data_IF_770536250051
#
_entry.id   IF_770536250051
#
_cell.length_a   1.000
_cell.length_b   1.000
_cell.length_c   1.000
_cell.angle_alpha   90.00
_cell.angle_beta   90.00
_cell.angle_gamma   90.00
#
_symmetry.space_group_name_H-M   'P 1'
#
loop_
_entity.id
_entity.type
_entity.pdbx_description
1 polymer ?
#
# COMPACT_ATOMS: atom_id res chain seq x y z
N UNK A 1 7.25 15.52 26.15
CA UNK A 1 7.87 15.54 24.54
C UNK A 1 9.50 15.78 24.20
N UNK A 2 10.06 15.84 25.32
CA UNK A 2 11.65 16.09 24.95
C UNK A 2 11.95 14.94 24.88
N UNK A 3 12.01 13.82 25.34
CA UNK A 3 12.85 12.28 25.06
C UNK A 3 12.52 11.53 23.57
N UNK A 4 11.06 11.89 23.39
CA UNK A 4 10.22 11.31 21.92
C UNK A 4 11.27 12.00 20.66
N UNK A 5 11.47 13.42 21.04
CA UNK A 5 12.04 13.95 19.99
C UNK A 5 13.53 13.77 19.96
N UNK A 6 14.22 13.24 20.85
CA UNK A 6 15.47 13.06 21.07
C UNK A 6 15.69 11.75 21.00
N UNK A 7 15.32 10.76 21.31
CA UNK A 7 15.08 9.00 20.76
C UNK A 7 13.95 8.64 20.30
N UNK A 8 13.61 9.27 19.34
CA UNK A 8 12.22 8.96 19.02
C UNK A 8 12.14 6.92 18.01
N UNK A 9 13.25 6.57 18.29
CA UNK A 9 13.41 5.05 17.71
C UNK A 9 13.49 4.11 18.88
N UNK A 10 12.87 4.61 20.24
CA UNK A 10 13.39 3.57 21.58
C UNK A 10 12.18 3.12 21.86
N UNK A 11 12.04 1.75 22.18
CA UNK A 11 10.55 1.00 22.33
C UNK A 11 9.81 1.15 23.93
N UNK A 12 11.29 1.53 24.78
CA UNK A 12 10.88 1.61 26.48
C UNK A 12 10.36 3.05 26.40
N UNK A 13 10.13 4.33 25.72
CA UNK A 13 9.87 5.43 25.61
C UNK A 13 8.26 5.18 25.23
N UNK A 14 8.64 4.76 23.93
CA UNK A 14 6.93 4.19 23.50
C UNK A 14 5.98 3.70 24.37
N UNK A 15 6.51 2.44 24.83
CA UNK A 15 5.91 1.68 25.78
C UNK A 15 5.55 2.41 27.14
N UNK A 16 6.79 3.16 27.71
CA UNK A 16 6.22 3.91 28.92
C UNK A 16 5.31 5.33 28.90
N UNK A 17 5.08 5.36 27.96
CA UNK A 17 4.13 6.61 27.55
C UNK A 17 3.05 5.79 26.99
N UNK A 18 2.49 4.99 26.81
CA UNK A 18 1.53 4.33 26.68
C UNK A 18 0.92 3.71 28.06
N UNK A 19 2.12 3.56 28.79
CA UNK A 19 1.24 2.62 30.05
C UNK A 19 1.73 3.98 31.07
N UNK A 20 1.97 5.18 30.77
CA UNK A 20 1.35 6.77 31.32
C UNK A 20 -0.15 6.74 31.39
N UNK A 21 -0.63 6.86 29.95
CA UNK A 21 -1.40 7.37 29.42
C UNK A 21 -3.12 6.15 29.45
N UNK A 22 -2.82 4.63 29.93
CA UNK A 22 -3.69 4.10 30.20
C UNK A 22 -4.06 3.92 32.13
N UNK A 23 -2.29 4.65 33.03
CA UNK A 23 -2.84 4.06 34.43
C UNK A 23 -3.54 5.78 35.46
N UNK A 24 -3.13 6.47 34.29
CA UNK A 24 -3.44 8.08 34.78
C UNK A 24 -4.22 8.80 33.90
N UNK A 25 -5.39 8.32 33.87
CA UNK A 25 -6.43 9.38 32.85
C UNK A 25 -6.43 10.33 33.32
N UNK A 26 -6.71 11.63 33.18
CA UNK A 26 -7.22 12.56 33.14
C UNK A 26 -7.85 13.11 31.84
N UNK A 27 -9.15 13.88 31.71
CA UNK A 27 -10.04 13.62 30.38
C UNK A 27 -9.56 13.24 29.33
N UNK A 28 -10.07 12.24 29.39
CA UNK A 28 -9.97 10.68 28.76
C UNK A 28 -10.09 11.15 26.89
N UNK A 29 -10.96 11.93 26.66
CA UNK A 29 -10.76 12.24 24.92
C UNK A 29 -10.23 13.56 24.47
N UNK A 30 -9.82 13.98 25.54
CA UNK A 30 -8.58 15.43 24.96
C UNK A 30 -7.41 15.09 24.87
N UNK A 31 -7.37 14.33 26.04
CA UNK A 31 -5.68 13.65 25.89
C UNK A 31 -5.28 12.93 24.73
N UNK A 32 -6.28 12.01 24.12
CA UNK A 32 -5.93 11.18 23.02
C UNK A 32 -5.92 12.09 21.98
N UNK A 33 -6.92 13.01 21.71
CA UNK A 33 -6.59 14.02 20.73
C UNK A 33 -5.20 14.47 20.72
N UNK A 34 -5.21 15.31 22.22
CA UNK A 34 -3.51 15.67 22.10
C UNK A 34 -2.22 14.71 21.69
N UNK A 35 -2.80 13.50 22.29
CA UNK A 35 -1.48 12.25 21.78
C UNK A 35 -1.64 12.00 20.07
N UNK A 36 -2.74 11.96 19.63
CA UNK A 36 -2.69 12.40 18.20
C UNK A 36 -1.50 13.68 17.51
N UNK A 37 -2.47 14.88 18.07
CA UNK A 37 -1.38 15.95 17.61
C UNK A 37 0.01 15.90 17.79
N UNK A 38 0.62 14.59 18.62
CA UNK A 38 1.86 14.94 18.90
C UNK A 38 2.68 13.82 17.89
N UNK A 39 1.72 12.71 17.48
CA UNK A 39 2.36 11.63 16.63
C UNK A 39 1.88 12.19 15.44
N UNK A 40 1.16 13.10 15.14
CA UNK A 40 1.35 14.00 13.62
C UNK A 40 2.52 15.00 13.73
N UNK A 41 2.71 15.01 14.72
CA UNK A 41 4.12 16.39 14.64
C UNK A 41 5.28 15.60 14.40
N UNK A 42 5.47 14.20 15.15
CA UNK A 42 6.46 13.24 14.76
C UNK A 42 6.49 12.46 13.48
N UNK A 43 5.08 12.20 13.22
CA UNK A 43 5.14 11.72 11.42
C UNK A 43 5.68 13.11 10.52
N UNK A 44 5.40 14.56 10.46
CA UNK A 44 5.88 15.26 9.91
C UNK A 44 7.81 15.19 9.83
N UNK A 45 8.27 14.71 11.13
CA UNK A 45 9.51 14.89 11.27
C UNK A 45 10.44 13.38 10.66
N UNK A 46 9.32 12.49 10.60
CA UNK A 46 9.89 11.28 10.31
C UNK A 46 9.11 10.37 9.64
N UNK A 47 8.70 10.60 8.75
CA UNK A 47 7.36 10.00 7.77
C UNK A 47 7.42 8.69 7.65
N UNK A 48 8.42 7.60 7.96
CA UNK A 48 8.70 6.38 7.97
C UNK A 48 8.99 6.13 9.23
N UNK A 49 8.95 6.47 10.24
CA UNK A 49 9.21 6.35 11.81
C UNK A 49 8.04 5.16 12.10
N UNK A 50 8.28 3.84 12.13
CA UNK A 50 8.02 2.62 12.29
C UNK A 50 6.71 2.64 13.97
N UNK A 51 7.58 3.27 14.63
CA UNK A 51 7.30 3.10 16.00
C UNK A 51 6.12 4.90 16.22
N UNK A 52 5.97 5.44 15.79
CA UNK A 52 4.75 6.80 14.75
C UNK A 52 3.49 6.14 14.53
N UNK A 53 4.13 5.02 13.01
CA UNK A 53 2.66 5.04 12.64
C UNK A 53 1.92 3.51 13.88
N UNK A 54 2.89 2.85 14.36
CA UNK A 54 2.20 1.88 15.65
C UNK A 54 1.43 2.38 16.63
N UNK A 55 2.34 3.53 17.20
CA UNK A 55 1.31 4.67 18.10
C UNK A 55 0.12 5.50 17.67
N UNK A 56 -0.13 5.77 16.81
CA UNK A 56 -1.18 6.46 15.63
C UNK A 56 -2.15 5.46 15.81
N UNK A 57 -2.02 4.18 15.24
CA UNK A 57 -3.30 3.01 15.55
C UNK A 57 -3.51 2.85 16.38
N UNK A 58 -3.03 2.61 17.88
CA UNK A 58 -2.91 3.04 19.32
C UNK A 58 -4.20 4.08 19.45
N UNK A 59 -3.48 5.51 19.16
CA UNK A 59 -4.33 6.39 19.87
C UNK A 59 -5.50 6.68 18.92
N UNK A 60 -6.04 6.44 17.53
CA UNK A 60 -6.80 6.24 16.86
C UNK A 60 -7.77 5.30 16.99
N UNK A 61 -7.35 3.87 18.03
CA UNK A 61 -8.77 2.76 18.40
C UNK A 61 -9.04 3.54 19.40
N UNK A 62 -7.95 4.18 20.31
CA UNK A 62 -8.64 4.74 21.89
C UNK A 62 -9.55 5.48 21.48
N UNK A 63 -9.49 6.77 20.46
CA UNK A 63 -10.61 7.98 20.27
C UNK A 63 -11.60 7.28 20.10
N UNK A 64 -11.73 6.31 18.79
CA UNK A 64 -12.83 5.62 18.29
C UNK A 64 -13.52 4.89 19.66
N UNK A 65 -12.71 4.03 19.78
CA UNK A 65 -13.40 3.51 21.30
C UNK A 65 -14.15 4.21 22.60
N UNK A 66 -13.47 5.67 22.46
CA UNK A 66 -14.15 6.41 23.72
C UNK A 66 -15.31 7.16 23.23
N UNK A 67 -15.35 7.56 21.80
CA UNK A 67 -16.11 8.63 21.25
C UNK A 67 -17.33 7.45 20.56
N UNK A 68 -17.36 6.51 20.35
CA UNK A 68 -17.90 5.91 19.20
C UNK A 68 -18.30 6.23 18.07
N UNK A 69 -17.06 6.40 17.93
CA UNK A 69 -17.07 7.16 16.20
C UNK A 69 -16.29 6.90 15.36
N UNK A 70 -16.10 6.82 14.26
CA UNK A 70 -15.01 6.14 13.61
C UNK A 70 -14.30 7.09 12.65
N UNK A 71 -13.17 6.76 13.05
CA UNK A 71 -12.14 7.50 12.07
C UNK A 71 -11.69 7.40 10.94
N UNK A 72 -11.88 6.22 10.50
CA UNK A 72 -11.68 5.57 9.08
C UNK A 72 -11.36 6.56 7.75
N UNK A 73 -12.42 7.64 7.96
CA UNK A 73 -12.44 8.75 6.61
C UNK A 73 -11.09 9.66 6.95
N UNK A 74 -10.87 10.77 8.12
CA UNK A 74 -10.22 11.01 8.48
C UNK A 74 -8.77 10.26 8.29
N UNK A 75 -8.24 9.30 8.73
CA UNK A 75 -7.22 8.54 8.40
C UNK A 75 -6.95 7.97 7.05
N UNK A 76 -7.86 7.79 6.30
CA UNK A 76 -7.86 7.55 4.75
C UNK A 76 -7.15 9.19 4.08
N UNK A 77 -7.74 9.82 4.68
CA UNK A 77 -7.58 11.41 4.11
C UNK A 77 -5.88 11.74 4.72
N UNK A 78 -5.80 11.01 5.58
CA UNK A 78 -4.61 11.24 6.28
C UNK A 78 -3.29 10.63 5.33
N UNK A 79 -3.83 9.14 5.27
CA UNK A 79 -2.64 8.81 4.15
C UNK A 79 -2.36 9.02 2.92
N UNK A 80 -3.40 9.54 2.11
CA UNK A 80 -3.37 9.93 1.06
C UNK A 80 -2.61 11.56 1.12
N UNK A 81 -2.73 12.22 2.35
CA UNK A 81 -1.87 13.47 2.41
C UNK A 81 -0.51 13.18 2.28
N UNK A 82 -0.39 12.10 3.27
CA UNK A 82 1.23 11.66 3.32
C UNK A 82 2.34 10.66 2.45
N UNK A 83 1.03 10.42 1.38
CA UNK A 83 1.40 9.51 0.28
C UNK A 83 2.02 11.23 -1.15
N UNK A 84 0.84 11.58 -1.10
CA UNK A 84 1.36 13.02 -2.00
C UNK A 84 2.46 13.49 -1.43
N UNK A 85 2.37 13.79 -0.29
CA UNK A 85 3.75 14.77 -0.40
C UNK A 85 4.94 13.24 -0.39
N UNK A 86 5.32 12.58 -0.25
CA UNK A 86 5.90 11.15 -0.36
C UNK A 86 5.76 9.90 -0.73
N UNK A 87 5.39 9.51 -1.90
CA UNK A 87 5.44 8.78 -2.70
C UNK A 87 6.27 7.30 -2.13
N UNK A 88 7.01 7.37 -1.87
CA UNK A 88 8.54 6.77 -1.30
C UNK A 88 8.11 6.10 0.03
N UNK A 89 6.74 6.75 0.74
CA UNK A 89 6.28 6.64 2.23
C UNK A 89 5.37 5.30 2.20
N UNK A 90 6.08 4.10 2.10
CA UNK A 90 5.64 2.81 2.46
C UNK A 90 4.80 2.21 3.41
N UNK A 91 5.26 3.07 4.84
CA UNK A 91 4.32 3.10 5.48
C UNK A 91 3.04 3.63 5.98
N UNK A 92 2.70 4.90 5.14
CA UNK A 92 1.52 5.36 4.40
C UNK A 92 1.06 4.41 3.74
N UNK A 93 1.09 3.86 2.72
CA UNK A 93 0.69 2.97 1.75
C UNK A 93 0.39 1.95 2.87
N UNK A 94 1.00 0.95 3.31
CA UNK A 94 0.56 0.09 4.14
C UNK A 94 -0.09 0.49 5.06
N UNK A 95 -0.63 1.80 5.86
CA UNK A 95 -1.59 1.89 6.60
C UNK A 95 -2.74 2.34 5.93
N UNK A 96 -2.91 3.10 5.06
CA UNK A 96 -3.86 2.47 3.72
C UNK A 96 -4.43 1.86 3.56
N UNK A 97 -3.63 0.31 2.94
CA UNK A 97 -4.32 -0.80 3.03
C UNK A 97 -5.21 -1.69 4.21
N UNK A 98 -4.74 -0.73 5.54
CA UNK A 98 -5.43 -1.70 6.69
C UNK A 98 -6.84 -0.41 6.48
N UNK A 99 -6.75 0.79 6.71
CA UNK A 99 -7.94 1.72 6.84
C UNK A 99 -8.86 1.20 5.70
N UNK A 100 -8.44 1.22 4.11
CA UNK A 100 -9.50 0.62 2.89
C UNK A 100 -9.88 -0.58 3.18
N UNK A 101 -9.30 -1.55 3.76
CA UNK A 101 -9.89 -3.43 4.53
C UNK A 101 -10.78 -3.22 5.33
N UNK A 102 -10.69 -2.65 6.63
CA UNK A 102 -11.61 -2.41 7.47
C UNK A 102 -13.09 -1.58 6.69
N UNK A 103 -12.14 -0.30 5.98
CA UNK A 103 -13.53 0.74 5.58
C UNK A 103 -14.55 -0.60 4.69
N UNK A 104 -13.91 -1.18 3.91
CA UNK A 104 -14.73 -2.28 2.87
C UNK A 104 -15.31 -3.32 4.06
N UNK A 105 -15.10 -3.56 5.44
CA UNK A 105 -15.71 -4.29 6.10
C UNK A 105 -16.97 -3.89 6.73
N UNK A 106 -16.44 -2.77 7.42
CA UNK A 106 -17.27 -2.05 8.21
C UNK A 106 -18.35 -1.49 7.14
N UNK A 107 -18.50 -1.26 5.70
CA UNK A 107 -19.73 -0.73 5.10
C UNK A 107 -19.31 0.79 4.88
N UNK A 108 -18.51 1.28 5.16
CA UNK A 108 -18.63 2.79 4.57
C UNK A 108 -18.13 3.59 3.92
N UNK A 109 -17.68 2.70 3.04
CA UNK A 109 -17.93 3.34 1.19
C UNK A 109 -19.12 2.93 1.00
N UNK A 110 -19.41 4.14 0.56
CA UNK A 110 -21.01 4.11 0.21
C UNK A 110 -20.74 3.78 -1.44
N UNK A 111 -20.20 3.87 -2.65
CA UNK A 111 -20.16 3.36 -3.45
C UNK A 111 -18.67 2.81 -4.11
N UNK A 112 -18.90 1.80 -3.60
CA UNK A 112 -17.69 0.65 -3.79
C UNK A 112 -17.16 0.48 -5.11
N UNK A 113 -17.95 0.64 -6.20
CA UNK A 113 -17.59 0.49 -7.40
C UNK A 113 -16.85 1.76 -7.93
N UNK A 114 -17.47 2.85 -7.39
CA UNK A 114 -16.76 4.10 -7.63
C UNK A 114 -15.29 5.05 -7.02
N UNK A 115 -15.18 3.95 -6.05
CA UNK A 115 -14.48 3.79 -5.18
C UNK A 115 -12.99 3.32 -5.77
N UNK A 116 -13.15 1.82 -6.15
CA UNK A 116 -12.40 0.77 -6.78
C UNK A 116 -11.79 1.73 -8.31
N UNK A 117 -12.56 2.33 -8.86
CA UNK A 117 -12.14 2.86 -10.19
C UNK A 117 -11.29 4.68 -9.64
N UNK A 118 -11.68 5.29 -8.94
CA UNK A 118 -10.97 5.93 -8.43
C UNK A 118 -9.37 6.04 -8.33
N UNK A 119 -9.45 4.67 -6.98
CA UNK A 119 -8.30 3.86 -6.21
C UNK A 119 -7.52 3.66 -7.64
N UNK A 120 -7.97 2.80 -8.70
CA UNK A 120 -6.91 2.45 -9.89
C UNK A 120 -6.20 3.99 -10.55
N UNK A 121 -7.45 5.01 -10.73
CA UNK A 121 -6.61 5.70 -11.50
C UNK A 121 -5.55 6.44 -10.14
N UNK A 122 -5.55 6.60 -9.30
CA UNK A 122 -4.71 6.89 -8.29
C UNK A 122 -3.56 6.39 -8.28
N UNK A 123 -3.98 4.52 -8.12
CA UNK A 123 -2.71 3.67 -8.55
C UNK A 123 -1.84 3.92 -9.68
N UNK A 124 -2.41 4.31 -10.89
CA UNK A 124 -1.73 4.57 -11.86
C UNK A 124 -1.01 5.43 -12.38
N UNK A 125 -1.41 6.73 -11.97
CA UNK A 125 -1.05 7.91 -11.48
C UNK A 125 0.62 7.91 -11.03
N UNK A 126 0.32 7.27 -9.53
CA UNK A 126 1.76 6.44 -9.02
C UNK A 126 2.62 6.11 -9.32
N UNK A 127 2.33 5.31 -10.41
CA UNK A 127 3.46 4.10 -11.17
C UNK A 127 3.80 5.25 -12.49
N UNK A 128 2.99 5.95 -13.08
CA UNK A 128 3.28 7.39 -14.18
C UNK A 128 4.13 8.41 -13.32
N UNK A 129 4.18 8.37 -12.18
CA UNK A 129 5.04 9.77 -11.31
C UNK A 129 6.39 8.75 -10.80
N UNK A 130 6.14 7.65 -10.81
CA UNK A 130 8.05 7.23 -10.11
C UNK A 130 7.63 5.72 -10.15
N UNK A 131 8.17 5.09 -11.44
CA UNK A 131 7.81 3.78 -11.50
C UNK A 131 9.23 2.34 -10.40
N UNK A 132 9.93 3.37 -10.09
CA UNK A 132 11.16 2.82 -9.39
C UNK A 132 10.45 2.25 -8.14
N UNK A 133 9.58 3.12 -7.73
CA UNK A 133 9.26 3.22 -6.04
C UNK A 133 8.33 1.75 -6.02
N UNK A 134 8.87 1.07 -5.19
CA UNK A 134 8.79 -0.14 -4.56
C UNK A 134 7.17 -0.36 -3.88
N UNK A 135 6.63 0.74 -2.97
CA UNK A 135 5.62 1.26 -2.27
C UNK A 135 4.63 1.04 -3.23
N UNK A 136 4.06 1.55 -3.96
CA UNK A 136 3.43 1.39 -4.95
C UNK A 136 3.10 0.17 -5.98
N UNK A 137 4.18 -0.58 -6.06
CA UNK A 137 3.96 -1.99 -6.70
C UNK A 137 3.32 -2.55 -5.82
N UNK A 138 3.98 -2.87 -4.56
CA UNK A 138 3.35 -3.43 -3.49
C UNK A 138 1.84 -3.32 -3.15
N UNK A 139 1.49 -2.00 -3.00
CA UNK A 139 0.20 -1.51 -2.92
C UNK A 139 -0.81 -2.37 -4.05
N UNK A 140 -0.46 -2.27 -5.35
CA UNK A 140 -0.88 -2.55 -6.24
C UNK A 140 -1.18 -4.38 -6.67
N UNK A 141 0.14 -4.87 -5.87
CA UNK A 141 0.17 -6.33 -5.41
C UNK A 141 -0.88 -6.69 -4.50
N UNK A 142 -1.76 -6.07 -3.77
CA UNK A 142 -2.42 -6.05 -2.49
C UNK A 142 -3.72 -5.93 -3.47
N UNK A 143 -4.02 -5.40 -3.74
CA UNK A 143 -5.26 -4.25 -4.44
C UNK A 143 -5.84 -5.21 -5.27
N UNK A 144 -4.90 -5.85 -6.28
CA UNK A 144 -5.45 -6.51 -7.34
C UNK A 144 -5.78 -8.35 -6.81
N UNK A 145 -5.03 -8.33 -5.68
CA UNK A 145 -5.42 -9.62 -5.13
C UNK A 145 -6.17 -9.58 -3.79
N UNK A 146 -6.86 -8.47 -3.36
CA UNK A 146 -8.43 -8.32 -3.13
C UNK A 146 -9.45 -9.14 -3.50
N UNK A 147 -9.84 -9.64 -2.47
CA UNK A 147 -11.40 -10.49 -2.77
C UNK A 147 -12.11 -9.89 -2.79
N UNK A 148 -12.32 -8.23 -1.69
CA UNK A 148 -13.58 -7.89 -1.98
C UNK A 148 -13.42 -7.05 -3.33
N UNK A 149 -12.50 -6.40 -3.88
CA UNK A 149 -11.87 -6.16 -5.09
C UNK A 149 -12.61 -7.09 -6.72
N UNK A 150 -12.50 -8.17 -6.32
CA UNK A 150 -13.11 -9.47 -6.47
C UNK A 150 -14.55 -9.39 -6.87
N UNK A 151 -14.82 -9.19 -5.69
CA UNK A 151 -16.44 -9.56 -5.67
C UNK A 151 -17.45 -8.41 -5.74
N UNK A 152 -16.91 -7.16 -5.66
CA UNK A 152 -17.72 -5.80 -6.13
C UNK A 152 -17.81 -5.66 -7.19
N UNK A 153 -16.79 -5.89 -8.02
CA UNK A 153 -16.63 -5.96 -9.80
C UNK A 153 -17.59 -6.95 -10.69
N UNK A 154 -17.17 -8.17 -9.89
CA UNK A 154 -17.79 -9.33 -10.52
C UNK A 154 -16.26 -9.22 -12.06
N UNK A 155 -16.78 -11.17 -11.98
CA UNK A 155 -15.97 -11.43 -13.25
C UNK A 155 -15.41 -10.77 -14.53
N UNK A 156 -16.15 -10.25 -14.96
CA UNK A 156 -15.80 -9.67 -16.48
C UNK A 156 -15.33 -8.10 -15.98
N UNK A 157 -16.32 -7.36 -15.21
CA UNK A 157 -15.55 -6.10 -15.06
C UNK A 157 -13.64 -6.19 -14.39
N UNK A 158 -13.69 -7.27 -13.11
CA UNK A 158 -12.56 -7.60 -12.35
C UNK A 158 -11.21 -7.71 -13.87
N UNK A 159 -11.66 -8.88 -14.79
CA UNK A 159 -10.82 -9.10 -15.73
C UNK A 159 -10.76 -7.79 -16.83
N UNK A 160 -11.40 -7.15 -16.91
CA UNK A 160 -11.12 -5.95 -18.04
C UNK A 160 -10.33 -4.92 -17.07
N UNK A 161 -10.60 -4.65 -15.82
CA UNK A 161 -9.58 -3.59 -15.04
C UNK A 161 -8.19 -4.32 -14.93
N UNK A 162 -8.27 -5.40 -14.69
CA UNK A 162 -6.72 -6.28 -14.75
C UNK A 162 -5.54 -6.18 -16.10
N UNK A 163 -6.76 -5.97 -17.51
CA UNK A 163 -6.38 -6.10 -18.63
C UNK A 163 -5.69 -4.45 -18.67
N UNK A 164 -6.60 -3.30 -18.47
CA UNK A 164 -6.40 -2.16 -18.63
C UNK A 164 -5.08 -1.66 -17.94
N UNK A 165 -4.77 -2.44 -16.37
CA UNK A 165 -4.15 -2.07 -15.81
C UNK A 165 -2.43 -2.02 -16.44
N UNK A 166 -2.47 -4.24 -17.19
CA UNK A 166 -1.83 -4.64 -17.75
C UNK A 166 -1.26 -4.00 -18.98
N UNK A 167 -2.04 -3.12 -19.58
CA UNK A 167 -1.58 -2.29 -20.63
C UNK A 167 -0.74 -0.93 -19.95
N UNK A 168 -1.42 -0.16 -19.23
CA UNK A 168 -0.76 1.10 -18.27
C UNK A 168 0.52 0.30 -17.79
N UNK A 169 0.52 -0.68 -17.50
CA UNK A 169 2.20 -0.92 -16.69
C UNK A 169 3.33 -1.58 -18.00
N UNK A 170 2.67 -2.04 -18.92
CA UNK A 170 3.39 -2.43 -20.33
C UNK A 170 4.01 -0.81 -20.74
N UNK A 171 2.91 0.00 -21.42
CA UNK A 171 3.70 1.55 -21.87
C UNK A 171 4.34 1.83 -20.71
N UNK A 172 4.37 1.70 -19.43
CA UNK A 172 5.52 2.45 -18.46
C UNK A 172 6.47 1.66 -18.78
N UNK A 173 6.50 0.16 -18.68
CA UNK A 173 8.07 -0.23 -18.71
C UNK A 173 8.55 -0.27 -20.27
N UNK A 174 7.70 0.14 -21.53
CA UNK A 174 7.96 0.53 -22.54
C UNK A 174 9.01 2.17 -22.56
N UNK A 175 7.88 2.96 -22.13
CA UNK A 175 9.17 4.23 -21.33
C UNK A 175 10.20 4.34 -20.93
N UNK A 176 10.09 2.94 -19.38
CA UNK A 176 11.71 2.93 -18.75
C UNK A 176 12.79 2.24 -20.31
N UNK A 177 12.38 1.74 -20.26
CA UNK A 177 13.25 1.01 -21.77
C UNK A 177 13.82 2.33 -22.96
N UNK A 178 12.66 3.21 -23.10
CA UNK A 178 13.36 4.26 -24.40
C UNK A 178 14.08 5.07 -23.35
N UNK A 179 13.74 5.22 -22.21
CA UNK A 179 14.88 6.46 -21.47
C UNK A 179 16.25 5.59 -21.03
N UNK A 180 15.80 3.99 -19.81
CA UNK A 180 17.37 3.81 -19.91
C UNK A 180 17.63 2.76 -20.17
N UNK A 181 17.31 2.15 -21.47
CA UNK A 181 17.60 0.76 -22.39
C UNK A 181 17.43 -0.24 -21.73
N UNK A 182 16.61 -0.44 -20.32
CA UNK A 182 16.96 -1.53 -19.92
C UNK A 182 15.23 -1.43 -19.20
N UNK A 183 14.72 -2.73 -19.25
CA UNK A 183 13.35 -2.67 -18.40
C UNK A 183 13.16 -2.63 -17.07
N UNK A 184 12.21 -1.99 -16.46
CA UNK A 184 11.70 -1.90 -14.92
C UNK A 184 11.36 -3.07 -14.33
N UNK A 185 12.52 -3.59 -13.42
CA UNK A 185 11.86 -4.40 -12.82
C UNK A 185 10.79 -5.02 -11.94
N UNK A 186 10.18 -4.44 -11.59
CA UNK A 186 8.74 -4.22 -11.18
C UNK A 186 7.96 -4.35 -11.80
N UNK A 187 7.48 -3.38 -13.07
CA UNK A 187 6.90 -3.65 -14.00
C UNK A 187 6.55 -5.30 -14.52
N UNK A 188 7.98 -5.99 -15.08
CA UNK A 188 8.06 -7.25 -14.99
C UNK A 188 7.79 -7.97 -13.90
N UNK A 189 7.67 -8.03 -12.44
CA UNK A 189 7.07 -8.39 -11.76
C UNK A 189 5.76 -8.40 -11.06
N UNK A 190 5.27 -7.54 -11.43
CA UNK A 190 3.68 -7.34 -11.27
C UNK A 190 2.78 -8.00 -12.54
N UNK A 191 3.64 -7.34 -13.88
CA UNK A 191 3.25 -8.37 -15.04
C UNK A 191 2.91 -10.07 -15.20
N UNK A 192 4.03 -10.01 -14.27
CA UNK A 192 3.69 -12.04 -13.78
C UNK A 192 2.96 -12.62 -12.69
N UNK A 193 2.56 -11.28 -12.03
CA UNK A 193 1.46 -11.32 -10.85
C UNK A 193 -0.20 -11.72 -11.65
N UNK A 194 -0.36 -10.52 -12.80
CA UNK A 194 -1.00 -10.04 -13.67
C UNK A 194 -1.69 -11.24 -14.18
N UNK A 195 -0.58 -12.02 -14.85
CA UNK A 195 -0.58 -13.03 -15.92
C UNK A 195 -1.56 -14.04 -15.17
N UNK A 196 -0.87 -14.50 -14.24
CA UNK A 196 -0.77 -15.45 -13.24
C UNK A 196 -2.74 -15.85 -12.58
N UNK A 197 -3.11 -14.14 -12.46
CA UNK A 197 -4.92 -14.03 -11.80
C UNK A 197 -5.72 -14.04 -13.17
N UNK A 198 -4.76 -13.16 -14.92
CA UNK A 198 -5.68 -13.76 -15.13
C UNK A 198 -6.13 -15.21 -15.95
N UNK A 199 -4.99 -15.96 -15.96
CA UNK A 199 -4.94 -16.67 -16.45
C UNK A 199 -5.89 -18.14 -15.60
N UNK A 200 -5.97 -17.70 -14.24
CA UNK A 200 -7.17 -18.74 -13.37
C UNK A 200 -8.42 -18.37 -13.63
N UNK A 201 -8.63 -17.10 -13.77
CA UNK A 201 -9.93 -16.19 -14.01
C UNK A 201 -10.06 -16.47 -15.98
N UNK A 202 -9.34 -16.52 -16.50
CA UNK A 202 -9.74 -16.61 -18.33
C UNK A 202 -8.70 -17.49 -18.34
N UNK A 203 -9.31 -18.35 -19.66
CA UNK A 203 -8.41 -19.38 -20.16
C UNK A 203 -7.67 -18.83 -21.24
N UNK A 204 -6.22 -17.52 -20.71
CA UNK A 204 -5.49 -16.81 -21.63
C UNK A 204 -4.64 -18.18 -22.23
N UNK A 205 -4.81 -18.24 -23.96
CA UNK A 205 -4.08 -19.17 -25.01
C UNK A 205 -2.78 -18.57 -24.66
N UNK A 206 -2.04 -17.21 -24.44
CA UNK A 206 -0.65 -16.51 -24.68
C UNK A 206 0.08 -16.33 -23.52
N UNK A 207 0.57 -16.75 -22.65
CA UNK A 207 1.77 -15.67 -21.74
C UNK A 207 3.09 -15.75 -21.93
N UNK A 208 3.50 -14.23 -21.90
CA UNK A 208 4.87 -13.87 -21.55
C UNK A 208 5.85 -14.36 -20.43
N UNK A 209 5.13 -15.34 -19.41
CA UNK A 209 5.51 -15.13 -18.32
C UNK A 209 6.72 -15.85 -18.43
N UNK A 210 7.24 -16.55 -19.62
CA UNK A 210 8.77 -16.92 -19.37
C UNK A 210 9.67 -15.94 -20.22
N UNK A 211 9.00 -15.01 -21.32
CA UNK A 211 9.99 -13.76 -21.58
C UNK A 211 10.28 -13.16 -20.23
N UNK A 212 9.29 -12.71 -19.23
CA UNK A 212 9.67 -11.90 -18.07
C UNK A 212 10.62 -12.49 -17.36
N UNK A 213 10.62 -13.25 -17.21
CA UNK A 213 11.32 -14.08 -16.16
C UNK A 213 12.79 -14.03 -16.93
N UNK A 214 12.81 -14.13 -17.80
CA UNK A 214 14.26 -14.72 -18.91
C UNK A 214 15.00 -12.80 -18.60
N UNK A 215 14.13 -12.56 -18.65
CA UNK A 215 14.27 -10.43 -18.80
C UNK A 215 14.78 -10.33 -17.19
N UNK A 216 14.08 -10.63 -16.24
CA UNK A 216 14.54 -10.52 -14.81
C UNK A 216 15.96 -10.99 -14.66
N UNK A 217 15.89 -12.15 -14.73
CA UNK A 217 17.50 -12.83 -14.65
C UNK A 217 18.27 -11.50 -15.37
N UNK A 218 18.38 -11.25 -16.41
CA UNK A 218 19.57 -10.04 -16.77
C UNK A 218 19.20 -8.81 -15.73
N UNK A 219 18.17 -8.12 -15.45
CA UNK A 219 17.90 -7.31 -15.02
C UNK A 219 18.02 -7.01 -13.53
N UNK A 220 17.76 -8.35 -12.64
CA UNK A 220 17.95 -8.03 -11.35
C UNK A 220 18.63 -9.27 -10.97
N UNK A 221 19.77 -9.59 -11.13
CA UNK A 221 21.12 -10.31 -10.96
C UNK A 221 20.82 -10.92 -9.40
N UNK A 222 20.87 -9.95 -8.68
CA UNK A 222 20.63 -10.42 -6.77
C UNK A 222 19.30 -11.19 -6.69
N UNK A 223 18.69 -11.70 -7.25
CA UNK A 223 17.12 -12.31 -7.10
C UNK A 223 17.49 -13.57 -8.24
N UNK A 224 18.02 -13.91 -9.11
CA UNK A 224 18.61 -14.55 -10.36
C UNK A 224 18.31 -16.18 -9.74
N UNK A 225 18.55 -16.81 -8.72
CA UNK A 225 18.03 -17.95 -8.64
C UNK A 225 16.39 -18.12 -8.20
N UNK A 226 15.91 -16.88 -7.16
CA UNK A 226 14.35 -17.39 -7.57
C UNK A 226 13.86 -16.78 -8.65
N UNK A 227 14.46 -16.19 -10.01
CA UNK A 227 13.43 -16.36 -11.23
C UNK A 227 13.78 -18.15 -11.72
N UNK A 228 15.34 -18.34 -11.94
CA UNK A 228 15.08 -19.74 -12.46
C UNK A 228 14.41 -20.80 -11.50
N UNK A 229 14.02 -20.43 -10.55
CA UNK A 229 13.50 -21.50 -10.15
C UNK A 229 12.04 -21.06 -10.29
N UNK A 230 11.54 -19.74 -10.26
CA UNK A 230 10.15 -19.71 -11.46
C UNK A 230 9.75 -20.63 -12.70
N UNK A 231 11.03 -20.20 -13.42
CA UNK A 231 11.13 -20.59 -14.92
C UNK A 231 10.70 -21.85 -14.89
N UNK A 232 11.25 -22.78 -14.06
CA UNK A 232 11.31 -24.17 -13.66
C UNK A 232 9.71 -24.61 -13.75
N UNK A 233 8.98 -23.68 -12.71
CA UNK A 233 7.83 -24.40 -12.28
C UNK A 233 6.42 -23.97 -13.39
N UNK A 234 7.25 -23.37 -13.99
CA UNK A 234 6.34 -23.03 -15.84
C UNK A 234 6.32 -23.96 -16.40
N UNK A 235 7.25 -25.18 -16.29
CA UNK A 235 7.39 -25.70 -18.00
C UNK A 235 7.17 -27.57 -17.64
#
# INVERSE_FOLDING_TARGET
MLQLKKYPKVYWIWNHRLWVLEHYPTDLPKIWQTELAVVNKLLEQDARNYHGWHYRRIVVGKIENITNKSLDKEEFEYTTNKINNNISNYSAWHQRVQIVSRMFQKGEIGNQRKYIQTEISYIINAIFTDAEDQSVWFYIKWFIKNDTVFKTLGKREYVQMLRDLRENIVLINNDEIDFSGKQNIWCLKILLVLESILKENESLTESNSEAYLTQLIDTDPLRKKRYLHLLKDLK
#
